data_IF_203946953090
#
_entry.id   IF_203946953090
#
_cell.length_a   1.000
_cell.length_b   1.000
_cell.length_c   1.000
_cell.angle_alpha   90.00
_cell.angle_beta   90.00
_cell.angle_gamma   90.00
#
_symmetry.space_group_name_H-M   'P 1'
#
loop_
_entity.id
_entity.type
_entity.pdbx_description
1 polymer ?
#
# COMPACT_ATOMS: atom_id res chain seq x y z
N UNK A 1 16.89 5.95 -18.65
CA UNK A 1 17.14 5.18 -17.88
C UNK A 1 18.43 5.99 -17.52
N UNK A 2 18.92 5.69 -16.02
CA UNK A 2 20.33 6.82 -15.93
C UNK A 2 21.61 5.59 -16.00
N UNK A 3 22.38 5.56 -16.91
CA UNK A 3 23.33 4.58 -17.17
C UNK A 3 24.68 4.79 -16.37
N UNK A 4 24.78 5.95 -15.44
CA UNK A 4 26.05 6.13 -14.33
C UNK A 4 25.96 5.63 -13.39
N UNK A 5 26.99 5.32 -12.84
CA UNK A 5 27.22 4.66 -11.46
C UNK A 5 27.51 5.77 -10.63
N UNK A 6 26.57 6.50 -10.37
CA UNK A 6 26.35 7.88 -9.84
C UNK A 6 24.88 8.54 -9.01
N UNK A 7 25.08 8.87 -8.24
CA UNK A 7 23.77 9.35 -8.24
C UNK A 7 23.87 10.95 -7.76
N UNK A 8 23.09 11.82 -8.84
CA UNK A 8 22.79 12.88 -8.87
C UNK A 8 21.39 13.12 -8.66
N UNK A 9 21.37 14.14 -7.45
CA UNK A 9 20.30 15.19 -6.78
C UNK A 9 20.36 16.43 -7.16
N UNK A 10 18.90 16.84 -7.93
CA UNK A 10 18.99 18.06 -8.20
C UNK A 10 17.48 19.03 -7.17
N UNK A 11 17.96 19.82 -6.43
CA UNK A 11 16.39 20.43 -5.67
C UNK A 11 16.08 21.75 -5.77
N UNK A 12 15.03 21.74 -6.01
CA UNK A 12 14.17 23.26 -6.89
C UNK A 12 13.55 23.67 -5.27
N UNK A 13 13.59 25.03 -5.16
CA UNK A 13 12.75 25.30 -4.02
C UNK A 13 11.98 26.69 -4.73
N UNK A 14 10.76 26.95 -4.44
CA UNK A 14 9.78 27.69 -5.13
C UNK A 14 8.98 28.30 -3.90
N UNK A 15 9.61 29.65 -3.48
CA UNK A 15 8.35 30.47 -2.30
C UNK A 15 7.58 31.58 -3.52
N UNK A 16 6.35 31.34 -3.01
CA UNK A 16 5.43 32.48 -3.39
C UNK A 16 5.11 33.36 -2.05
N UNK A 17 4.63 34.98 -2.08
CA UNK A 17 4.20 35.28 -1.32
C UNK A 17 4.19 37.03 -1.38
N UNK A 18 3.64 37.43 -0.81
CA UNK A 18 2.69 39.11 -0.94
C UNK A 18 3.98 39.94 -1.41
N UNK A 19 5.11 39.88 -0.97
CA UNK A 19 6.03 40.80 -1.36
C UNK A 19 7.86 40.10 -1.48
N UNK A 20 8.52 40.33 -2.47
CA UNK A 20 9.77 39.85 -2.31
C UNK A 20 10.73 39.58 -1.07
N UNK A 21 10.59 40.71 -0.34
CA UNK A 21 11.40 40.56 0.85
C UNK A 21 10.51 39.33 1.66
N UNK A 22 9.17 39.14 1.36
CA UNK A 22 8.81 37.55 2.45
C UNK A 22 8.97 36.57 1.80
N UNK A 23 9.21 36.65 0.55
CA UNK A 23 9.47 35.29 -0.32
C UNK A 23 11.14 35.07 0.06
N UNK A 24 11.95 35.87 0.14
CA UNK A 24 13.20 35.51 0.55
C UNK A 24 13.40 34.88 2.14
N UNK A 25 12.34 35.75 2.99
CA UNK A 25 12.39 35.06 4.08
C UNK A 25 11.98 33.78 4.56
N UNK A 26 10.91 33.20 3.56
CA UNK A 26 10.69 32.43 3.78
C UNK A 26 11.71 30.98 2.96
N UNK A 27 12.22 31.11 2.12
CA UNK A 27 13.84 30.57 1.33
C UNK A 27 14.54 30.58 2.53
N UNK A 28 15.27 31.66 3.21
CA UNK A 28 16.11 31.78 3.95
C UNK A 28 15.90 30.35 5.27
N UNK A 29 14.70 30.44 5.58
CA UNK A 29 14.17 29.17 6.78
C UNK A 29 14.50 27.94 6.28
N UNK A 30 14.55 27.12 4.87
CA UNK A 30 14.51 26.17 4.13
C UNK A 30 16.34 25.99 4.52
N UNK A 31 16.49 25.04 4.68
CA UNK A 31 18.08 24.26 5.00
C UNK A 31 18.08 22.89 4.22
N UNK A 32 18.65 22.58 3.03
CA UNK A 32 19.32 21.51 2.48
C UNK A 32 20.51 21.18 2.56
N UNK A 33 20.66 20.26 3.57
CA UNK A 33 21.66 19.30 3.50
C UNK A 33 22.02 18.35 3.21
N UNK A 34 23.14 17.98 2.23
CA UNK A 34 23.72 16.60 1.19
C UNK A 34 25.00 16.28 1.66
N UNK A 35 24.95 15.17 2.05
CA UNK A 35 25.96 14.26 2.78
C UNK A 35 26.18 12.76 1.66
N UNK A 36 27.92 12.67 1.50
CA UNK A 36 27.97 11.23 0.97
C UNK A 36 29.17 10.78 2.20
N UNK A 37 28.84 9.68 2.92
CA UNK A 37 28.78 9.13 3.85
C UNK A 37 29.08 7.51 3.83
N UNK A 38 30.56 6.61 3.35
CA UNK A 38 30.25 5.33 3.97
C UNK A 38 29.53 4.64 2.27
N UNK A 39 29.54 5.27 0.76
CA UNK A 39 28.94 5.18 0.11
C UNK A 39 27.37 5.11 -0.15
N UNK A 40 26.94 6.25 1.30
CA UNK A 40 25.37 6.59 1.41
C UNK A 40 25.56 7.84 0.95
N UNK A 41 24.59 8.03 0.01
CA UNK A 41 23.93 9.43 -0.55
C UNK A 41 22.63 10.13 0.59
N UNK A 42 22.96 11.26 1.20
CA UNK A 42 21.40 11.59 1.55
C UNK A 42 21.72 13.05 1.33
N UNK A 43 20.33 13.60 1.13
CA UNK A 43 19.83 15.25 1.05
C UNK A 43 18.68 14.84 2.07
N UNK A 44 18.74 16.35 2.99
CA UNK A 44 17.49 16.16 3.81
C UNK A 44 17.39 17.64 4.20
N UNK A 45 15.83 17.81 4.02
CA UNK A 45 15.39 19.08 3.94
C UNK A 45 15.02 19.61 5.27
N UNK A 46 15.60 20.88 6.13
CA UNK A 46 14.67 21.11 7.22
C UNK A 46 14.40 23.06 6.92
N UNK A 47 13.37 23.01 7.65
CA UNK A 47 12.29 23.63 7.99
C UNK A 47 12.87 24.17 9.34
N UNK A 48 13.15 25.69 9.41
CA UNK A 48 14.06 25.86 10.80
C UNK A 48 12.68 27.06 11.39
N UNK A 49 11.48 27.39 11.01
CA UNK A 49 10.51 27.51 11.66
C UNK A 49 9.42 27.40 10.41
N UNK A 50 7.89 26.72 11.24
CA UNK A 50 6.78 27.09 10.47
C UNK A 50 6.03 27.73 9.99
N UNK A 51 5.24 27.84 8.51
CA UNK A 51 4.99 28.91 7.93
C UNK A 51 3.78 28.98 8.90
N UNK A 52 3.06 30.37 9.31
CA UNK A 52 2.31 30.65 10.11
C UNK A 52 0.63 30.32 8.87
N UNK A 53 0.13 29.30 9.20
CA UNK A 53 -1.03 28.83 8.60
C UNK A 53 -2.01 30.23 7.95
N UNK A 54 -1.72 31.44 8.56
CA UNK A 54 -2.73 32.07 8.42
C UNK A 54 -2.42 33.37 7.47
N UNK A 55 -1.49 32.86 6.74
CA UNK A 55 -1.25 33.90 5.15
C UNK A 55 -1.44 33.27 4.35
N UNK A 56 -3.20 33.77 3.76
CA UNK A 56 -3.77 33.61 2.66
C UNK A 56 -3.05 33.97 1.34
N UNK A 57 -1.70 33.47 1.02
CA UNK A 57 -0.95 33.79 -0.39
C UNK A 57 0.07 33.42 -0.21
N UNK A 58 0.98 32.76 0.58
CA UNK A 58 1.98 31.94 0.50
C UNK A 58 2.07 31.02 0.18
N UNK A 59 2.77 30.47 -0.47
CA UNK A 59 3.08 28.96 -0.80
C UNK A 59 4.92 28.58 -0.71
N UNK A 60 5.20 27.61 -0.40
CA UNK A 60 6.58 27.05 -0.86
C UNK A 60 6.58 25.80 -1.26
N UNK A 61 7.49 25.25 -2.43
CA UNK A 61 7.31 23.93 -2.72
C UNK A 61 8.39 24.08 -2.72
N UNK A 62 8.95 22.83 -2.80
CA UNK A 62 10.35 22.10 -2.75
C UNK A 62 10.43 20.56 -3.14
N UNK A 63 10.78 20.58 -4.74
CA UNK A 63 10.74 19.70 -5.44
C UNK A 63 12.24 18.45 -5.68
N UNK A 64 12.37 17.28 -5.27
CA UNK A 64 13.88 16.32 -5.52
C UNK A 64 13.56 15.93 -7.14
N UNK A 65 14.70 15.82 -7.43
CA UNK A 65 14.78 14.95 -9.07
C UNK A 65 16.00 14.56 -8.82
N UNK A 66 15.99 13.28 -8.03
CA UNK A 66 16.85 12.12 -8.10
C UNK A 66 17.45 10.68 -9.39
N UNK A 67 18.40 11.01 -9.79
CA UNK A 67 19.00 9.97 -10.54
C UNK A 67 20.14 9.25 -10.22
N UNK A 68 19.40 8.42 -10.17
CA UNK A 68 20.28 6.60 -9.71
C UNK A 68 20.16 5.64 -10.16
N UNK A 69 20.99 4.54 -10.16
CA UNK A 69 21.40 3.61 -10.86
C UNK A 69 20.08 2.71 -10.05
N UNK A 70 19.57 2.02 -11.20
CA UNK A 70 18.43 1.28 -10.87
C UNK A 70 18.51 -0.30 -9.72
N UNK A 71 19.43 -0.40 -9.73
CA UNK A 71 19.59 -1.65 -8.56
C UNK A 71 20.32 -0.71 -6.92
N UNK A 72 20.22 0.28 -6.89
CA UNK A 72 20.28 1.18 -5.30
C UNK A 72 19.63 1.17 -4.69
N UNK A 73 19.51 0.62 -3.85
CA UNK A 73 18.70 0.64 -2.70
C UNK A 73 18.16 2.33 -2.25
N UNK A 74 17.26 2.83 -1.71
CA UNK A 74 16.62 3.72 -1.62
C UNK A 74 15.67 3.92 -0.14
N UNK A 75 15.99 4.81 0.86
CA UNK A 75 15.07 5.18 1.60
C UNK A 75 14.34 6.74 1.48
N UNK A 76 12.95 6.58 0.76
CA UNK A 76 12.44 7.85 0.78
C UNK A 76 11.14 8.30 1.88
N UNK A 77 11.48 9.55 2.30
CA UNK A 77 10.58 10.11 3.72
C UNK A 77 9.83 11.17 3.02
N UNK A 78 9.04 11.35 2.81
CA UNK A 78 7.91 12.79 2.33
C UNK A 78 6.76 12.87 3.08
N UNK A 79 7.16 14.16 3.86
CA UNK A 79 5.79 14.58 4.63
C UNK A 79 5.07 15.98 3.46
N UNK A 80 3.92 15.83 3.18
CA UNK A 80 3.28 16.85 2.75
C UNK A 80 3.75 17.23 1.10
N UNK A 81 3.93 16.15 0.22
CA UNK A 81 3.83 15.75 -1.30
C UNK A 81 3.98 14.18 -1.92
N UNK A 82 4.19 14.46 -2.99
CA UNK A 82 4.04 12.82 -3.70
C UNK A 82 5.11 12.19 -3.88
N UNK A 83 5.41 11.19 -4.20
CA UNK A 83 6.93 10.37 -3.95
C UNK A 83 6.07 10.02 -5.82
N UNK A 84 6.85 10.22 -6.98
CA UNK A 84 6.76 9.58 -7.78
C UNK A 84 8.23 8.53 -7.91
N UNK A 85 7.72 7.39 -8.40
CA UNK A 85 8.76 6.64 -9.07
C UNK A 85 8.85 5.82 -10.30
N UNK A 86 9.67 5.67 -11.21
CA UNK A 86 9.91 5.31 -12.41
C UNK A 86 9.21 3.87 -12.45
N UNK A 87 9.13 3.41 -13.96
CA UNK A 87 8.14 2.19 -14.00
C UNK A 87 8.81 0.89 -13.23
N UNK A 88 10.39 0.93 -13.33
CA UNK A 88 11.14 -0.33 -13.12
C UNK A 88 12.14 0.11 -11.52
N UNK A 89 12.05 -0.82 -9.96
CA UNK A 89 12.49 -0.58 -9.51
C UNK A 89 13.32 -1.74 -8.57
N UNK A 90 14.68 -1.71 -8.98
CA UNK A 90 15.60 -3.04 -8.83
C UNK A 90 15.93 -2.81 -7.56
N UNK A 91 16.21 -1.69 -6.77
CA UNK A 91 16.67 -2.04 -5.64
C UNK A 91 15.96 -2.22 -4.42
N UNK A 92 16.47 -2.38 -3.59
CA UNK A 92 15.48 -2.32 -2.05
C UNK A 92 14.71 -0.89 -1.69
N UNK A 93 13.60 -0.72 -1.33
CA UNK A 93 13.15 0.43 -1.19
C UNK A 93 12.44 0.46 0.16
N UNK A 94 12.96 1.52 0.62
CA UNK A 94 12.16 1.70 2.13
C UNK A 94 11.08 3.36 2.48
N UNK A 95 9.65 3.61 2.00
CA UNK A 95 9.48 4.71 1.71
C UNK A 95 8.29 4.97 2.45
N UNK A 96 8.24 6.18 3.00
CA UNK A 96 7.30 6.64 3.86
C UNK A 96 6.72 7.75 3.30
N UNK A 97 5.33 7.84 3.16
CA UNK A 97 4.68 9.28 2.81
C UNK A 97 3.33 9.02 3.62
N UNK A 98 3.23 10.23 3.75
CA UNK A 98 2.96 11.04 4.83
C UNK A 98 1.59 12.18 4.23
N UNK A 99 0.45 12.67 4.43
CA UNK A 99 -0.10 13.47 3.34
C UNK A 99 -0.04 13.79 2.27
N UNK A 100 0.57 12.43 1.56
CA UNK A 100 0.79 12.27 0.12
C UNK A 100 0.31 10.95 -0.98
N UNK A 101 0.60 11.55 -1.90
CA UNK A 101 0.61 10.06 -2.85
C UNK A 101 1.72 9.20 -3.25
N UNK A 102 1.85 8.04 -3.42
CA UNK A 102 3.07 7.40 -4.15
C UNK A 102 2.56 6.70 -5.42
N UNK A 103 3.11 6.93 -6.18
CA UNK A 103 2.83 6.84 -7.48
C UNK A 103 4.26 5.69 -8.17
N UNK A 104 4.33 4.71 -8.43
CA UNK A 104 5.54 3.63 -8.02
C UNK A 104 4.99 2.66 -9.55
N UNK A 105 5.94 2.69 -10.14
CA UNK A 105 5.79 0.83 -11.35
C UNK A 105 6.31 -0.35 -10.89
N UNK A 106 6.90 -0.92 -11.12
CA UNK A 106 8.01 -2.41 -10.55
C UNK A 106 8.28 -2.33 -9.49
N UNK A 107 8.52 -3.06 -8.77
CA UNK A 107 9.56 -3.33 -7.59
C UNK A 107 9.70 -5.04 -7.66
N UNK A 108 11.49 -4.84 -8.27
CA UNK A 108 11.68 -6.33 -8.43
C UNK A 108 12.40 -7.02 -7.17
N UNK A 109 12.69 -6.12 -6.04
CA UNK A 109 13.45 -6.43 -5.06
C UNK A 109 12.31 -6.53 -4.00
N UNK A 110 12.52 -6.15 -2.48
CA UNK A 110 12.17 -5.84 -1.60
C UNK A 110 11.65 -4.14 -1.26
N UNK A 111 10.34 -4.14 -1.07
CA UNK A 111 9.90 -3.06 -0.88
C UNK A 111 8.79 -2.89 0.35
N UNK A 112 9.32 -1.76 1.39
CA UNK A 112 8.80 -1.19 2.57
C UNK A 112 8.10 -0.38 2.57
N UNK A 113 6.27 -0.02 2.63
CA UNK A 113 5.49 0.97 2.22
C UNK A 113 4.73 1.14 3.57
N UNK A 114 5.53 2.72 4.34
CA UNK A 114 4.41 3.41 5.10
C UNK A 114 3.48 4.38 4.64
N UNK A 115 2.36 4.39 4.42
CA UNK A 115 1.67 5.41 4.18
C UNK A 115 0.50 5.75 4.52
N UNK A 116 0.25 7.25 5.33
CA UNK A 116 -0.96 7.70 6.01
C UNK A 116 -1.41 8.91 5.08
N UNK A 117 -2.74 9.23 5.41
CA UNK A 117 -3.54 9.99 4.60
C UNK A 117 -3.30 10.59 3.12
N UNK A 118 -3.82 9.83 2.20
CA UNK A 118 -3.17 10.05 0.99
C UNK A 118 -3.74 8.65 -0.26
N UNK A 119 -3.13 8.45 -1.48
CA UNK A 119 -3.38 7.16 -2.28
C UNK A 119 -2.30 6.43 -2.56
N UNK A 120 -2.31 5.37 -2.51
CA UNK A 120 -0.75 4.85 -3.35
C UNK A 120 -1.37 3.90 -4.69
N UNK A 121 -0.87 3.58 -5.98
CA UNK A 121 -0.80 3.17 -7.08
C UNK A 121 1.05 2.60 -7.03
N UNK A 122 0.54 1.42 -7.00
CA UNK A 122 1.90 0.50 -7.43
C UNK A 122 1.89 -0.48 -8.59
N UNK A 123 2.42 -0.69 -9.37
CA UNK A 123 2.26 -1.97 -10.45
C UNK A 123 2.70 -3.17 -9.67
N UNK A 124 3.52 -3.88 -10.03
CA UNK A 124 4.16 -5.19 -9.76
C UNK A 124 5.15 -5.29 -8.98
N UNK A 125 4.73 -6.21 -7.47
CA UNK A 125 5.56 -5.93 -6.81
C UNK A 125 5.91 -8.07 -6.04
N UNK A 126 7.38 -7.94 -5.99
CA UNK A 126 8.10 -9.57 -6.34
C UNK A 126 7.74 -9.19 -4.44
N UNK A 127 8.12 -9.03 -3.47
CA UNK A 127 7.86 -9.40 -1.95
C UNK A 127 8.09 -7.92 -1.02
N UNK A 128 6.73 -7.88 -0.53
CA UNK A 128 6.62 -6.49 -0.02
C UNK A 128 5.48 -6.20 1.51
N UNK A 129 6.24 -5.08 1.86
CA UNK A 129 5.45 -5.29 3.22
C UNK A 129 5.05 -3.77 3.29
N UNK A 130 3.07 -3.85 3.24
CA UNK A 130 2.49 -2.27 3.15
C UNK A 130 2.07 -2.33 4.85
N UNK A 131 2.33 -0.84 5.81
CA UNK A 131 1.34 -0.13 6.35
C UNK A 131 1.11 0.48 6.25
N UNK A 132 -0.69 1.05 6.10
CA UNK A 132 -1.60 1.83 5.46
C UNK A 132 -2.51 2.09 7.01
N UNK A 133 -2.54 3.49 6.53
CA UNK A 133 -3.24 3.97 7.76
C UNK A 133 -3.63 5.50 7.06
N UNK A 134 -5.30 5.66 7.28
CA UNK A 134 -6.14 6.10 6.55
C UNK A 134 -5.95 6.94 5.18
N UNK A 135 -5.54 5.84 4.35
CA UNK A 135 -5.37 5.69 2.62
C UNK A 135 -6.75 5.71 2.12
N UNK A 136 -6.80 6.66 1.37
CA UNK A 136 -8.32 6.66 0.76
C UNK A 136 -8.52 5.39 -0.46
N UNK A 137 -7.02 4.96 -1.20
CA UNK A 137 -7.26 4.13 -2.14
C UNK A 137 -5.84 3.29 -2.34
N UNK A 138 -5.48 2.21 -1.82
CA UNK A 138 -4.61 1.73 -2.14
C UNK A 138 -4.40 0.89 -3.53
N UNK A 139 -3.87 1.23 -4.86
CA UNK A 139 -4.32 0.12 -5.91
C UNK A 139 -2.78 -0.98 -5.81
N UNK A 140 -2.91 -1.78 -6.45
CA UNK A 140 -1.86 -2.86 -6.44
C UNK A 140 -2.26 -3.73 -7.81
N UNK A 141 -1.45 -3.84 -8.58
CA UNK A 141 -1.30 -4.67 -10.04
C UNK A 141 -1.22 -5.98 -9.56
N UNK A 142 0.18 -6.35 -9.21
CA UNK A 142 0.41 -7.71 -9.15
C UNK A 142 1.32 -7.61 -7.80
N UNK A 143 0.84 -8.65 -7.42
CA UNK A 143 2.42 -9.58 -5.98
C UNK A 143 2.65 -10.53 -5.89
N UNK A 144 3.77 -10.62 -5.85
CA UNK A 144 4.28 -12.69 -5.48
C UNK A 144 3.92 -12.67 -4.12
N UNK A 145 4.75 -12.26 -2.86
CA UNK A 145 4.14 -12.38 -1.40
C UNK A 145 4.41 -10.93 -0.84
N UNK A 146 2.73 -10.83 -0.28
CA UNK A 146 2.82 -9.23 -0.06
C UNK A 146 2.34 -9.81 1.18
N UNK A 147 2.62 -8.43 2.12
CA UNK A 147 2.04 -8.41 3.90
C UNK A 147 1.59 -7.07 4.31
N UNK A 148 0.00 -6.65 4.61
CA UNK A 148 -0.25 -5.70 4.58
C UNK A 148 -1.17 -5.51 6.04
N UNK A 149 -0.72 -4.26 6.96
CA UNK A 149 -1.37 -4.41 7.75
C UNK A 149 -2.43 -2.82 7.44
N UNK A 150 -3.70 -2.95 7.54
CA UNK A 150 -4.70 -1.69 6.86
C UNK A 150 -5.01 -1.14 8.05
N UNK A 151 -5.46 0.25 8.15
CA UNK A 151 -6.59 1.02 9.14
C UNK A 151 -7.08 1.83 8.50
N UNK A 152 -8.56 1.94 8.33
CA UNK A 152 -9.03 3.06 7.71
C UNK A 152 -8.52 3.33 6.02
N UNK A 153 -8.69 2.28 5.53
CA UNK A 153 -8.19 2.04 4.36
C UNK A 153 -9.16 1.30 3.15
N UNK A 154 -8.91 1.94 2.00
CA UNK A 154 -9.54 1.16 1.25
C UNK A 154 -8.33 0.03 0.10
N UNK A 155 -8.46 -0.84 -0.07
CA UNK A 155 -7.50 -2.09 -1.47
C UNK A 155 -8.57 -2.25 -2.22
N UNK A 156 -7.44 -1.87 -3.46
CA UNK A 156 -8.00 -2.51 -5.03
C UNK A 156 -6.31 -3.38 -5.31
N UNK A 157 -6.69 -4.90 -5.39
CA UNK A 157 -5.41 -5.83 -5.89
C UNK A 157 -6.16 -6.58 -6.92
N UNK A 158 -5.22 -6.39 -8.03
CA UNK A 158 -5.65 -7.01 -9.22
C UNK A 158 -5.37 -8.94 -9.28
N UNK A 159 -4.03 -8.84 -9.06
CA UNK A 159 -4.03 -10.47 -9.02
C UNK A 159 -2.80 -11.13 -7.87
N UNK A 160 -2.50 -11.45 -6.98
CA UNK A 160 -1.80 -11.82 -6.02
C UNK A 160 -1.67 -13.36 -5.50
N UNK A 161 -0.23 -13.77 -5.32
CA UNK A 161 -0.23 -15.41 -5.07
C UNK A 161 -0.07 -15.83 -3.93
N UNK A 162 0.59 -14.53 -3.45
CA UNK A 162 0.74 -14.94 -1.90
C UNK A 162 0.32 -13.53 -0.64
N UNK A 163 -1.15 -13.53 -0.20
CA UNK A 163 -1.52 -12.51 1.11
C UNK A 163 -1.59 -12.73 2.26
N UNK A 164 -0.90 -12.23 3.01
CA UNK A 164 -0.64 -12.35 5.05
C UNK A 164 -1.37 -10.87 5.05
N UNK A 165 -2.63 -10.05 5.71
CA UNK A 165 -3.51 -8.93 6.15
C UNK A 165 -4.01 -8.96 7.01
N UNK A 166 -3.54 -7.93 7.53
CA UNK A 166 -4.80 -7.84 8.59
C UNK A 166 -5.61 -6.09 8.19
N UNK A 167 -6.94 -6.35 8.20
CA UNK A 167 -7.66 -5.03 7.74
C UNK A 167 -8.89 -4.98 9.14
N UNK A 168 -8.70 -3.71 8.93
CA UNK A 168 -9.62 -2.77 10.11
C UNK A 168 -9.75 -1.68 9.53
N UNK A 169 -11.91 -1.45 9.39
CA UNK A 169 -12.12 -0.35 9.19
C UNK A 169 -11.40 0.35 7.53
N UNK A 170 -12.34 -0.46 6.96
CA UNK A 170 -11.97 -0.58 5.24
C UNK A 170 -12.63 -1.32 4.39
N UNK A 171 -12.41 -1.70 3.40
CA UNK A 171 -12.77 -2.11 2.08
C UNK A 171 -11.52 -2.83 1.44
N UNK A 172 -12.05 -4.08 1.16
CA UNK A 172 -10.87 -4.83 0.19
C UNK A 172 -11.55 -5.24 -1.13
N UNK A 173 -10.88 -5.46 -1.80
CA UNK A 173 -11.01 -6.20 -3.41
C UNK A 173 -9.95 -6.54 -3.83
N UNK A 174 -9.81 -7.95 -4.08
CA UNK A 174 -8.87 -8.85 -4.68
C UNK A 174 -9.72 -9.15 -5.65
N UNK A 175 -9.53 -9.17 -7.18
CA UNK A 175 -9.79 -9.73 -8.19
C UNK A 175 -9.31 -11.36 -8.14
N UNK A 176 -8.03 -11.74 -8.21
CA UNK A 176 -7.44 -13.22 -7.92
C UNK A 176 -6.32 -12.79 -7.01
N UNK A 177 -6.62 -14.41 -6.20
CA UNK A 177 -5.52 -14.42 -5.08
C UNK A 177 -5.28 -16.41 -5.29
N UNK A 178 -4.44 -16.66 -5.18
CA UNK A 178 -3.99 -18.14 -5.50
C UNK A 178 -3.77 -18.60 -3.21
N UNK A 179 -3.13 -17.81 -2.38
CA UNK A 179 -3.27 -18.00 -1.06
C UNK A 179 -3.28 -16.91 -0.38
N UNK A 180 -4.47 -16.78 0.83
CA UNK A 180 -4.67 -15.78 1.45
C UNK A 180 -5.00 -16.09 3.15
N UNK A 181 -4.22 -15.57 3.91
CA UNK A 181 -3.80 -15.74 5.24
C UNK A 181 -4.58 -13.88 5.65
N UNK A 182 -5.86 -14.03 6.41
CA UNK A 182 -6.20 -12.82 6.86
C UNK A 182 -7.24 -12.39 8.06
N UNK A 183 -6.63 -11.55 8.71
CA UNK A 183 -8.02 -11.04 9.99
C UNK A 183 -8.31 -10.06 9.45
N UNK A 184 -10.18 -9.96 9.30
CA UNK A 184 -10.64 -9.14 9.10
C UNK A 184 -11.81 -8.18 10.19
N UNK A 185 -11.67 -7.16 10.24
CA UNK A 185 -12.29 -6.49 11.75
C UNK A 185 -13.35 -5.21 11.18
N UNK A 186 -14.50 -5.26 11.20
CA UNK A 186 -15.80 -3.90 10.96
C UNK A 186 -15.15 -3.56 9.13
N UNK A 187 -14.86 -4.57 8.31
CA UNK A 187 -14.13 -4.53 6.95
C UNK A 187 -15.41 -5.19 6.09
N UNK A 188 -15.07 -4.74 5.12
CA UNK A 188 -16.15 -5.87 3.67
C UNK A 188 -14.44 -6.40 3.00
N UNK A 189 -15.01 -7.33 2.86
CA UNK A 189 -13.90 -8.12 1.36
C UNK A 189 -14.67 -8.81 0.29
N UNK A 190 -14.03 -8.09 -1.03
CA UNK A 190 -14.89 -9.00 -2.16
C UNK A 190 -13.36 -9.82 -2.84
N UNK A 191 -13.62 -10.89 -2.98
CA UNK A 191 -12.69 -11.82 -3.94
C UNK A 191 -13.22 -12.37 -5.06
N UNK A 192 -12.68 -11.85 -6.23
CA UNK A 192 -13.22 -12.26 -7.06
C UNK A 192 -13.34 -14.09 -7.35
N UNK A 193 -11.57 -14.29 -7.53
CA UNK A 193 -11.45 -15.40 -7.98
C UNK A 193 -10.01 -16.25 -6.88
N UNK A 194 -10.53 -17.19 -5.91
CA UNK A 194 -9.35 -17.76 -4.52
C UNK A 194 -9.30 -19.04 -5.44
N UNK A 195 -8.46 -19.14 -5.78
CA UNK A 195 -7.64 -20.57 -6.81
C UNK A 195 -6.69 -21.52 -6.39
N UNK A 196 -6.68 -21.27 -4.66
CA UNK A 196 -6.00 -22.39 -3.96
C UNK A 196 -6.49 -22.27 -2.15
N UNK A 197 -5.97 -21.43 -1.64
CA UNK A 197 -6.18 -21.86 -0.42
C UNK A 197 -6.80 -20.20 0.52
N UNK A 198 -7.32 -20.47 1.73
CA UNK A 198 -8.16 -19.16 2.39
C UNK A 198 -8.02 -19.73 4.21
N UNK A 199 -7.03 -18.82 4.80
CA UNK A 199 -7.02 -19.04 6.27
C UNK A 199 -7.24 -17.69 6.53
N UNK A 200 -9.04 -17.42 7.27
CA UNK A 200 -9.37 -16.39 7.67
C UNK A 200 -9.38 -16.41 9.28
N UNK A 201 -8.64 -16.00 9.92
CA UNK A 201 -7.94 -16.51 11.50
C UNK A 201 -9.46 -15.24 12.24
N UNK A 202 -10.31 -14.67 11.49
CA UNK A 202 -11.06 -13.80 12.73
C UNK A 202 -11.78 -12.95 11.88
N UNK A 203 -13.29 -13.27 11.23
CA UNK A 203 -13.82 -12.69 10.49
C UNK A 203 -14.85 -12.04 11.55
N UNK A 204 -14.26 -10.60 12.15
CA UNK A 204 -15.47 -9.96 13.00
C UNK A 204 -16.11 -8.82 12.73
N UNK A 205 -17.31 -9.03 13.14
CA UNK A 205 -18.56 -7.95 12.45
C UNK A 205 -18.32 -7.57 10.94
N UNK A 206 -18.04 -8.15 9.94
CA UNK A 206 -17.29 -7.90 8.50
C UNK A 206 -18.17 -9.03 7.34
N UNK A 207 -18.11 -8.73 6.19
CA UNK A 207 -18.24 -9.72 5.52
C UNK A 207 -17.26 -10.03 4.18
N UNK A 208 -17.20 -11.42 4.28
CA UNK A 208 -16.62 -11.77 3.07
C UNK A 208 -17.19 -12.42 1.99
N UNK A 209 -17.22 -11.97 0.72
CA UNK A 209 -17.66 -13.01 -0.44
C UNK A 209 -16.54 -13.32 -1.24
N UNK A 210 -16.40 -14.31 -2.10
CA UNK A 210 -15.70 -14.93 -2.87
C UNK A 210 -16.69 -15.34 -3.92
N UNK A 211 -16.55 -14.86 -5.13
CA UNK A 211 -17.37 -15.12 -5.93
C UNK A 211 -17.33 -16.89 -6.98
N UNK A 212 -15.74 -16.77 -7.11
CA UNK A 212 -15.17 -17.84 -7.83
C UNK A 212 -14.11 -18.85 -6.59
N UNK A 213 -14.46 -19.75 -6.58
CA UNK A 213 -13.47 -20.54 -6.17
C UNK A 213 -12.80 -21.56 -7.01
N UNK A 214 -11.65 -22.00 -7.34
CA UNK A 214 -11.05 -22.73 -7.99
C UNK A 214 -11.68 -24.37 -7.72
N UNK A 215 -12.23 -24.98 -9.00
CA UNK A 215 -11.90 -26.90 -8.60
C UNK A 215 -10.66 -27.15 -8.27
N UNK A 216 -9.60 -27.07 -8.14
CA UNK A 216 -8.47 -27.08 -7.40
C UNK A 216 -8.58 -26.48 -6.16
N UNK A 217 -9.32 -25.68 -5.82
CA UNK A 217 -9.06 -25.33 -4.24
C UNK A 217 -8.47 -26.41 -3.15
N UNK A 218 -7.56 -26.42 -2.42
CA UNK A 218 -6.98 -27.00 -1.39
C UNK A 218 -8.06 -26.83 0.00
N UNK A 219 -8.30 -25.54 0.78
CA UNK A 219 -8.49 -25.84 1.48
C UNK A 219 -9.39 -24.08 1.50
N UNK A 220 -10.32 -24.01 2.51
CA UNK A 220 -11.06 -22.52 2.79
C UNK A 220 -11.38 -22.78 4.39
N UNK A 221 -10.80 -21.81 5.12
CA UNK A 221 -11.28 -22.03 6.86
C UNK A 221 -11.06 -20.88 7.11
N UNK A 222 -12.49 -20.60 7.99
CA UNK A 222 -12.36 -19.13 8.37
C UNK A 222 -13.34 -19.22 9.78
N UNK A 223 -12.86 -18.60 10.95
CA UNK A 223 -13.58 -18.42 11.90
C UNK A 223 -13.88 -16.98 12.33
N UNK A 224 -15.20 -17.41 12.21
CA UNK A 224 -16.33 -16.00 12.42
C UNK A 224 -16.87 -15.74 13.57
N UNK A 225 -16.94 -14.78 13.98
CA UNK A 225 -17.55 -14.10 15.16
C UNK A 225 -18.49 -12.54 14.86
N UNK A 226 -19.86 -12.48 14.50
CA UNK A 226 -20.15 -11.83 14.33
C UNK A 226 -20.53 -11.19 12.65
N UNK A 227 -19.54 -12.37 11.96
CA UNK A 227 -19.38 -12.00 9.99
C UNK A 227 -20.37 -12.95 9.51
N UNK A 228 -19.93 -12.36 8.12
CA UNK A 228 -21.28 -13.27 6.71
C UNK A 228 -19.73 -13.78 6.15
N UNK A 229 -20.17 -15.00 5.65
CA UNK A 229 -19.01 -15.67 4.58
C UNK A 229 -20.42 -15.98 3.77
N UNK A 230 -20.44 -15.69 2.49
CA UNK A 230 -20.38 -15.85 1.50
C UNK A 230 -19.50 -16.59 0.20
N UNK A 231 -19.52 -17.49 -0.03
CA UNK A 231 -18.65 -18.34 -1.35
C UNK A 231 -19.46 -19.17 -2.51
N UNK A 232 -19.15 -18.63 -3.71
CA UNK A 232 -19.80 -19.73 -5.13
C UNK A 232 -18.70 -21.09 -4.95
N UNK A 233 -19.40 -22.08 -4.95
CA UNK A 233 -18.89 -23.32 -4.71
C UNK A 233 -19.04 -23.74 -6.53
N UNK A 234 -17.64 -24.60 -6.81
CA UNK A 234 -17.59 -25.01 -8.74
C UNK A 234 -18.21 -26.06 -8.36
N UNK A 235 -19.26 -25.94 -9.47
CA UNK A 235 -20.05 -26.79 -9.50
C UNK A 235 -20.03 -28.40 -10.27
N UNK A 236 -18.77 -29.28 -9.80
CA UNK A 236 -18.04 -30.43 -10.08
C UNK A 236 -17.15 -30.91 -9.24
N UNK A 237 -16.85 -30.46 -8.22
CA UNK A 237 -16.37 -30.79 -7.06
C UNK A 237 -16.65 -31.53 -6.04
N UNK A 238 -16.38 -32.44 -5.60
CA UNK A 238 -16.19 -33.01 -4.65
C UNK A 238 -15.34 -32.21 -3.68
N UNK A 239 -16.49 -31.73 -2.32
CA UNK A 239 -15.76 -31.06 -1.14
C UNK A 239 -16.47 -31.52 0.38
N UNK A 240 -15.87 -31.25 1.86
CA UNK A 240 -16.36 -31.21 2.21
C UNK A 240 -16.13 -29.77 3.44
N UNK A 241 -17.69 -29.67 3.49
CA UNK A 241 -18.40 -28.55 4.58
C UNK A 241 -18.06 -28.79 5.77
N UNK A 242 -17.06 -27.99 7.13
CA UNK A 242 -17.35 -28.75 8.43
C UNK A 242 -17.82 -27.12 9.26
N UNK A 243 -19.04 -26.92 9.99
CA UNK A 243 -19.75 -26.14 10.64
C UNK A 243 -19.70 -25.96 11.99
N UNK A 244 -18.97 -25.66 12.80
CA UNK A 244 -18.27 -25.96 14.10
C UNK A 244 -18.50 -24.36 15.04
N UNK A 245 -19.04 -24.61 15.86
CA UNK A 245 -19.24 -23.25 17.01
C UNK A 245 -19.84 -22.28 16.50
N UNK A 246 -21.08 -22.10 15.50
CA UNK A 246 -21.16 -20.84 15.02
C UNK A 246 -22.21 -20.15 16.10
N UNK A 247 -21.75 -19.49 16.52
CA UNK A 247 -22.41 -18.32 17.86
C UNK A 247 -22.19 -16.91 17.15
N UNK A 248 -24.20 -16.96 16.87
CA UNK A 248 -24.57 -15.30 15.82
C UNK A 248 -24.21 -15.67 14.17
N UNK A 249 -24.42 -16.58 13.59
CA UNK A 249 -23.61 -16.59 12.37
C UNK A 249 -24.55 -17.87 11.47
N UNK A 250 -24.99 -17.49 10.18
CA UNK A 250 -25.70 -18.25 9.42
C UNK A 250 -24.62 -18.64 8.32
N UNK A 251 -24.79 -20.56 7.75
CA UNK A 251 -24.01 -20.68 7.28
C UNK A 251 -25.04 -21.42 6.35
N UNK A 252 -25.63 -20.79 4.70
CA UNK A 252 -26.33 -21.02 4.05
C UNK A 252 -25.12 -21.71 2.41
N UNK A 253 -25.64 -22.58 2.30
CA UNK A 253 -25.17 -23.46 1.37
C UNK A 253 -26.31 -23.37 -0.14
N UNK A 254 -26.14 -23.06 -1.12
CA UNK A 254 -26.90 -22.42 -1.96
C UNK A 254 -26.54 -23.76 -3.11
N UNK A 255 -26.74 -24.29 -4.22
CA UNK A 255 -26.44 -25.07 -5.68
C UNK A 255 -26.13 -26.33 -5.48
N UNK A 256 -26.73 -27.22 -4.47
CA UNK A 256 -26.58 -28.55 -4.60
C UNK A 256 -28.14 -28.88 -5.24
N UNK A 257 -28.03 -28.95 -6.72
CA UNK A 257 -28.83 -30.03 -7.35
C UNK A 257 -28.34 -31.64 -7.54
#
# INVERSE_FOLDING_TARGET
>A
HWNQNTVAIRVEVECKARSEERAQENLDRIQIETKKIGGIVSAVTTIKKEMNSNSNNESMTINYYIQMPPKLAADLNQKYGNINLPSDNNGNMDIHVKYGNLNAGNFTANAMIEAKYGNIEVGNLQDAQLDLGYVGTAKIRNAKDLTIDSKYSNLDIQDIQSLRMEIKYGNLTIESVSRLDMEIKYSDAKIGTLKDALNVSSLSYSNLKIRNLSPSFSKVNVESHYGNLEVALPAKTSFRIVAENMKYSSCDVNGFN
#
